data_IF_162143675602
#
_entry.id   IF_162143675602
#
_cell.length_a   1.000
_cell.length_b   1.000
_cell.length_c   1.000
_cell.angle_alpha   90.00
_cell.angle_beta   90.00
_cell.angle_gamma   90.00
#
_symmetry.space_group_name_H-M   'P 1'
#
loop_
_entity.id
_entity.type
_entity.pdbx_description
1 polymer ?
#
# COMPACT_ATOMS: atom_id res chain seq x y z
N UNK A 1 1.58 29.27 -21.67
CA UNK A 1 2.34 28.02 -20.78
C UNK A 1 3.73 28.15 -19.88
N UNK A 2 4.64 29.23 -20.31
CA UNK A 2 5.95 29.63 -20.03
C UNK A 2 5.06 30.18 -17.85
N UNK A 3 4.76 30.88 -17.99
CA UNK A 3 4.02 31.35 -16.87
C UNK A 3 3.57 30.25 -16.12
N UNK A 4 2.90 29.32 -16.10
CA UNK A 4 2.18 28.17 -15.36
C UNK A 4 3.50 27.12 -15.19
N UNK A 5 4.51 27.27 -15.90
CA UNK A 5 5.08 26.40 -15.70
C UNK A 5 6.77 26.98 -14.52
N UNK A 6 6.45 28.13 -14.80
CA UNK A 6 7.22 29.07 -13.45
C UNK A 6 6.61 29.25 -12.23
N UNK A 7 5.05 29.13 -12.07
CA UNK A 7 4.08 28.88 -10.90
C UNK A 7 4.24 27.59 -10.51
N UNK A 8 3.90 26.33 -11.08
CA UNK A 8 4.04 25.25 -10.79
C UNK A 8 6.10 24.62 -10.47
N UNK A 9 7.07 25.45 -10.57
CA UNK A 9 8.38 25.33 -10.14
C UNK A 9 8.65 26.04 -9.28
N UNK A 10 8.11 27.08 -8.48
CA UNK A 10 7.69 27.72 -7.51
C UNK A 10 7.29 27.48 -6.28
N UNK A 11 6.48 26.66 -6.85
CA UNK A 11 4.74 26.39 -5.52
C UNK A 11 5.56 25.03 -4.88
N UNK A 12 6.60 24.58 -4.74
CA UNK A 12 6.77 23.29 -4.22
C UNK A 12 8.08 23.67 -2.86
N UNK A 13 8.11 23.77 -1.81
CA UNK A 13 9.09 23.77 -1.42
C UNK A 13 10.07 22.27 -1.35
N UNK A 14 11.68 22.72 -0.43
CA UNK A 14 12.48 21.58 -1.01
C UNK A 14 11.88 20.24 -0.43
N UNK A 15 11.50 20.21 0.93
CA UNK A 15 10.71 18.98 1.79
C UNK A 15 9.88 18.22 0.81
N UNK A 16 8.76 18.63 -0.29
CA UNK A 16 8.00 18.18 -1.01
C UNK A 16 8.72 17.35 -1.62
N UNK A 17 9.93 17.86 -2.67
CA UNK A 17 10.50 16.78 -3.03
C UNK A 17 11.30 15.46 -2.78
N UNK A 18 11.61 15.67 -1.69
CA UNK A 18 12.34 15.29 -0.88
C UNK A 18 11.47 13.89 -0.34
N UNK A 19 10.20 14.15 0.68
CA UNK A 19 9.38 13.05 0.59
C UNK A 19 8.76 12.28 -0.37
N UNK A 20 8.59 12.93 -1.40
CA UNK A 20 7.63 12.54 -2.72
C UNK A 20 8.87 11.34 -3.21
N UNK A 21 10.40 12.04 -3.62
CA UNK A 21 11.42 11.05 -4.49
C UNK A 21 11.25 9.92 -3.12
N UNK A 22 11.65 10.24 -1.89
CA UNK A 22 11.70 9.01 -0.95
C UNK A 22 10.42 8.03 -0.87
N UNK A 23 9.27 8.36 -1.04
CA UNK A 23 7.79 7.42 -1.28
C UNK A 23 8.59 6.69 -2.17
N UNK A 24 8.79 6.71 -3.63
CA UNK A 24 8.98 5.71 -4.68
C UNK A 24 9.90 4.81 -4.19
N UNK A 25 11.10 5.43 -3.90
CA UNK A 25 11.93 4.05 -2.80
C UNK A 25 11.24 3.27 -2.17
N UNK A 26 10.60 3.85 -1.15
CA UNK A 26 9.67 3.09 -0.02
C UNK A 26 8.65 2.44 -1.11
N UNK A 27 7.58 2.83 -1.91
CA UNK A 27 6.86 1.71 -2.55
C UNK A 27 7.60 0.71 -3.21
N UNK A 28 8.49 1.43 -3.76
CA UNK A 28 9.48 0.31 -4.80
C UNK A 28 9.56 -1.02 -3.70
N UNK A 29 10.10 -0.84 -2.53
CA UNK A 29 10.99 -1.46 -1.92
C UNK A 29 9.56 -2.45 -1.17
N UNK A 30 8.30 -1.28 -0.68
CA UNK A 30 7.02 -2.48 -0.45
C UNK A 30 6.60 -3.31 -1.59
N UNK A 31 6.64 -2.91 -2.69
CA UNK A 31 5.74 -3.78 -3.84
C UNK A 31 6.40 -5.02 -4.25
N UNK A 32 7.86 -4.93 -4.21
CA UNK A 32 9.22 -6.00 -4.02
C UNK A 32 8.93 -7.09 -3.29
N UNK A 33 8.82 -6.80 -1.64
CA UNK A 33 8.94 -7.24 -0.81
C UNK A 33 7.64 -8.32 -1.18
N UNK A 34 6.14 -7.19 -0.99
CA UNK A 34 4.80 -7.89 -0.86
C UNK A 34 4.44 -9.00 -2.43
N UNK A 35 5.36 -8.85 -3.54
CA UNK A 35 4.83 -9.49 -4.32
C UNK A 35 6.10 -10.76 -4.58
N UNK A 36 6.47 -10.59 -3.84
CA UNK A 36 7.29 -11.97 -3.62
C UNK A 36 7.27 -13.19 -2.00
N UNK A 37 6.39 -12.23 -1.50
CA UNK A 37 6.77 -13.40 -0.27
C UNK A 37 5.74 -14.12 0.25
N UNK A 38 4.60 -14.24 -0.37
CA UNK A 38 4.00 -15.81 -0.25
C UNK A 38 4.92 -16.74 -0.94
N UNK A 39 5.25 -16.59 -1.80
CA UNK A 39 5.84 -17.73 -2.31
C UNK A 39 7.41 -18.02 -1.68
N UNK A 40 7.54 -16.82 -1.46
CA UNK A 40 8.96 -16.76 -0.41
C UNK A 40 9.00 -17.83 0.86
N UNK A 41 7.85 -17.34 1.84
CA UNK A 41 7.59 -18.34 3.08
C UNK A 41 6.98 -19.71 2.64
N UNK A 42 6.35 -19.73 1.42
CA UNK A 42 5.80 -21.18 0.87
C UNK A 42 7.24 -22.15 0.30
N UNK A 43 7.70 -21.53 -0.51
CA UNK A 43 9.08 -22.31 -1.54
C UNK A 43 10.36 -22.31 -0.56
N UNK A 44 10.61 -21.48 -0.31
CA UNK A 44 12.25 -21.06 0.58
C UNK A 44 12.16 -21.24 2.28
N UNK A 45 10.87 -21.03 2.60
CA UNK A 45 10.86 -21.29 4.50
C UNK A 45 10.17 -22.97 4.74
N UNK A 46 9.54 -22.96 3.77
CA UNK A 46 8.99 -24.17 3.66
C UNK A 46 7.33 -24.53 4.75
N UNK A 47 6.53 -23.21 4.50
CA UNK A 47 5.70 -23.14 5.44
C UNK A 47 4.06 -23.78 4.13
N UNK A 48 3.31 -23.76 4.90
CA UNK A 48 1.96 -24.41 4.40
C UNK A 48 1.58 -23.24 3.07
N UNK A 49 0.85 -24.01 2.48
CA UNK A 49 0.00 -22.54 1.86
C UNK A 49 -0.86 -21.61 2.40
N UNK A 50 -1.57 -22.23 3.25
CA UNK A 50 -2.32 -21.94 4.48
C UNK A 50 -1.77 -20.58 5.40
N UNK A 51 -0.43 -21.09 5.71
CA UNK A 51 0.56 -20.69 6.83
C UNK A 51 0.67 -19.08 5.84
N UNK A 52 1.15 -19.19 4.73
CA UNK A 52 2.22 -18.21 3.73
C UNK A 52 1.12 -17.43 3.29
N UNK A 53 0.00 -17.57 2.82
CA UNK A 53 -1.10 -16.64 2.93
C UNK A 53 -1.58 -16.09 4.30
N UNK A 54 -1.62 -16.71 4.77
CA UNK A 54 -2.07 -15.98 6.73
C UNK A 54 -0.90 -14.57 6.93
N UNK A 55 -0.05 -15.15 6.86
CA UNK A 55 1.49 -14.02 7.00
C UNK A 55 1.14 -13.37 6.02
N UNK A 56 1.11 -13.18 5.10
CA UNK A 56 1.10 -12.54 3.95
C UNK A 56 -0.23 -11.69 3.88
N UNK A 57 -1.62 -12.19 4.25
CA UNK A 57 -2.68 -11.49 4.78
C UNK A 57 -2.14 -10.24 5.59
N UNK A 58 -1.68 -11.06 7.12
CA UNK A 58 -1.53 -10.14 8.35
C UNK A 58 -0.44 -8.71 8.15
N UNK A 59 0.81 -8.93 7.16
CA UNK A 59 1.16 -8.14 6.75
C UNK A 59 0.48 -6.98 5.75
N UNK A 60 0.27 -7.17 4.94
CA UNK A 60 -0.82 -6.52 3.89
C UNK A 60 -1.94 -5.60 4.84
N UNK A 61 -2.57 -6.80 5.72
CA UNK A 61 -3.76 -5.68 6.46
C UNK A 61 -3.05 -4.93 7.63
N UNK A 62 -2.10 -5.46 8.43
CA UNK A 62 -1.53 -4.47 9.63
C UNK A 62 -1.10 -3.12 8.84
N UNK A 63 -0.99 -3.05 7.72
CA UNK A 63 0.12 -2.08 7.16
C UNK A 63 -1.16 -0.80 7.33
N UNK A 64 -2.29 -0.83 6.47
CA UNK A 64 -3.64 -0.31 6.50
C UNK A 64 -4.21 0.31 7.99
N UNK A 65 -4.53 -1.22 8.64
CA UNK A 65 -4.94 -0.68 10.18
C UNK A 65 -3.69 0.32 10.95
N UNK A 66 -2.33 0.12 10.97
CA UNK A 66 -1.66 0.77 11.77
C UNK A 66 -1.66 2.30 11.02
N UNK A 67 -1.58 2.61 9.99
CA UNK A 67 -1.95 3.62 9.29
C UNK A 67 -2.71 4.57 9.82
N UNK A 68 -3.69 4.26 10.53
CA UNK A 68 -4.86 4.95 10.91
C UNK A 68 -3.86 5.84 12.35
N UNK A 69 -2.85 4.56 13.08
CA UNK A 69 -2.57 5.59 14.53
C UNK A 69 -1.12 5.82 13.99
N UNK A 70 -0.28 5.96 12.79
CA UNK A 70 0.72 6.30 12.54
C UNK A 70 0.46 7.71 12.33
N UNK A 71 -0.31 8.18 11.80
CA UNK A 71 -0.77 9.69 11.41
C UNK A 71 -1.10 10.42 12.82
N UNK A 72 -1.29 10.26 13.74
CA UNK A 72 -1.69 10.89 15.02
C UNK A 72 0.08 11.02 15.86
N UNK A 73 0.82 9.44 15.12
CA UNK A 73 2.16 10.44 16.56
C UNK A 73 3.05 10.93 15.23
N UNK A 74 2.82 10.94 13.62
CA UNK A 74 3.51 12.17 12.79
C UNK A 74 3.49 13.31 13.34
N UNK A 75 2.42 13.64 13.33
CA UNK A 75 1.81 14.80 13.44
C UNK A 75 2.54 15.46 15.27
N UNK A 76 2.72 14.53 15.87
CA UNK A 76 3.43 14.95 17.15
C UNK A 76 4.96 15.19 17.05
N UNK A 77 5.88 14.32 16.62
CA UNK A 77 6.98 13.96 16.56
C UNK A 77 7.26 14.87 15.54
N UNK A 78 6.67 15.60 14.30
CA UNK A 78 6.86 16.27 13.09
C UNK A 78 7.75 15.15 12.66
N UNK A 79 7.39 15.17 11.01
CA UNK A 79 7.50 14.95 10.00
C UNK A 79 9.05 14.08 9.48
N UNK A 80 9.88 15.19 10.03
CA UNK A 80 11.06 14.57 9.96
C UNK A 80 11.70 13.19 10.71
N UNK A 81 11.10 13.38 12.17
CA UNK A 81 11.18 12.14 12.85
C UNK A 81 10.48 11.27 12.63
N UNK A 82 9.24 11.46 12.15
CA UNK A 82 8.64 10.30 11.48
C UNK A 82 9.18 9.40 10.70
N UNK A 83 9.30 10.03 9.70
CA UNK A 83 10.02 9.66 7.92
C UNK A 83 11.59 8.92 8.25
N UNK A 84 11.88 9.69 9.63
CA UNK A 84 13.28 9.35 9.63
C UNK A 84 12.99 7.63 10.34
N UNK A 85 12.68 7.82 11.25
CA UNK A 85 12.50 6.46 12.23
C UNK A 85 11.47 5.73 11.27
N UNK A 86 10.78 5.70 10.82
CA UNK A 86 10.33 4.99 10.05
C UNK A 86 11.00 4.20 8.66
N UNK A 87 12.05 4.80 8.20
CA UNK A 87 12.65 4.42 7.36
C UNK A 87 13.96 2.93 8.10
N UNK A 88 14.34 4.14 9.53
CA UNK A 88 15.08 2.97 9.94
C UNK A 88 14.82 1.74 10.42
N UNK A 89 13.56 1.61 10.53
CA UNK A 89 12.39 0.50 11.30
C UNK A 89 12.29 -0.34 9.88
N UNK A 90 11.98 0.07 8.53
CA UNK A 90 11.97 -0.08 7.72
C UNK A 90 13.14 -1.19 6.82
N UNK A 91 14.37 -0.78 7.54
CA UNK A 91 15.87 -1.08 6.84
C UNK A 91 15.88 -2.12 7.75
N UNK A 92 15.51 -2.30 9.19
CA UNK A 92 15.53 -3.30 10.20
C UNK A 92 14.20 -4.87 9.66
N UNK A 93 13.61 -4.32 9.20
CA UNK A 93 12.34 -4.99 9.15
C UNK A 93 12.64 -6.21 7.80
N UNK A 94 13.11 -5.46 6.43
CA UNK A 94 12.89 -6.09 5.37
C UNK A 94 14.27 -6.71 5.48
N UNK A 95 15.35 -6.14 6.69
CA UNK A 95 16.39 -6.96 6.65
C UNK A 95 16.05 -8.31 7.22
N UNK A 96 15.59 -8.54 8.31
CA UNK A 96 15.13 -9.61 9.41
C UNK A 96 13.91 -10.35 8.57
N UNK A 97 13.57 -9.80 7.45
CA UNK A 97 12.58 -10.54 6.20
C UNK A 97 13.01 -11.63 5.04
N UNK A 98 14.30 -11.00 4.93
CA UNK A 98 15.43 -11.87 4.45
C UNK A 98 16.73 -12.88 5.06
N UNK A 99 16.21 -12.31 6.06
CA UNK A 99 17.54 -13.42 7.00
C UNK A 99 16.44 -14.32 7.94
N UNK A 100 15.15 -14.63 7.78
CA UNK A 100 14.20 -15.34 8.27
C UNK A 100 14.95 -16.98 8.29
N UNK A 101 15.48 -17.08 6.95
CA UNK A 101 16.12 -18.27 7.12
C UNK A 101 18.08 -18.65 7.04
N UNK A 102 18.42 -17.46 7.87
CA UNK A 102 19.75 -17.30 7.63
C UNK A 102 20.27 -18.24 9.12
N UNK A 103 21.36 -19.00 8.88
CA UNK A 103 21.69 -19.55 9.94
C UNK A 103 22.05 -19.02 11.10
N UNK A 104 22.30 -17.50 11.28
CA UNK A 104 22.43 -16.95 12.25
C UNK A 104 21.25 -16.90 13.58
N UNK A 105 20.10 -17.18 12.69
CA UNK A 105 18.74 -16.84 13.47
C UNK A 105 18.84 -18.86 13.46
N UNK A 106 19.36 -19.51 13.39
CA UNK A 106 18.63 -21.01 13.84
C UNK A 106 18.23 -21.21 15.25
N UNK A 107 19.28 -20.62 15.92
CA UNK A 107 19.08 -20.53 17.69
C UNK A 107 17.71 -20.14 17.87
N UNK A 108 17.28 -18.83 17.07
CA UNK A 108 15.92 -18.43 17.60
C UNK A 108 14.63 -19.49 16.97
N UNK A 109 15.07 -19.73 15.82
CA UNK A 109 14.56 -20.93 15.31
C UNK A 109 14.01 -22.34 15.76
N UNK A 110 15.11 -22.47 17.05
CA UNK A 110 14.60 -23.99 17.52
C UNK A 110 13.97 -23.90 19.40
N UNK A 111 13.77 -22.59 18.87
CA UNK A 111 13.34 -22.06 20.11
C UNK A 111 11.29 -21.31 19.83
N UNK A 112 11.61 -20.94 18.65
CA UNK A 112 10.10 -19.74 18.56
C UNK A 112 9.68 -20.55 17.22
N UNK A 113 8.59 -21.49 17.28
CA UNK A 113 8.37 -21.98 15.54
C UNK A 113 8.26 -21.07 14.28
N UNK A 114 8.62 -21.33 13.22
CA UNK A 114 8.97 -20.65 12.16
C UNK A 114 7.78 -19.83 11.66
N UNK A 115 6.50 -20.04 11.90
CA UNK A 115 5.46 -19.30 11.46
C UNK A 115 5.13 -17.82 12.20
N UNK A 116 5.77 -18.13 13.91
CA UNK A 116 5.24 -16.69 15.10
C UNK A 116 6.47 -16.19 14.42
N UNK A 117 7.63 -16.66 14.51
CA UNK A 117 8.19 -16.08 14.15
C UNK A 117 8.80 -14.90 12.91
N UNK A 118 8.13 -15.84 11.62
CA UNK A 118 7.89 -14.88 10.62
C UNK A 118 6.60 -14.03 10.69
N UNK A 119 6.12 -14.18 11.56
CA UNK A 119 5.13 -12.95 12.03
C UNK A 119 5.26 -12.04 12.85
N UNK A 120 6.03 -12.38 13.54
CA UNK A 120 6.44 -11.07 14.46
C UNK A 120 7.86 -10.01 13.73
N UNK A 121 8.12 -10.80 13.04
CA UNK A 121 9.01 -9.90 11.77
C UNK A 121 8.15 -9.39 10.54
N UNK A 122 6.79 -9.68 10.14
CA UNK A 122 6.38 -8.95 9.39
C UNK A 122 5.64 -8.35 9.75
N UNK A 123 5.50 -8.02 10.64
CA UNK A 123 4.65 -7.16 11.80
C UNK A 123 5.77 -5.96 11.63
N UNK A 124 6.43 -6.13 11.90
CA UNK A 124 7.76 -4.49 11.83
C UNK A 124 7.46 -4.00 10.82
N UNK A 125 7.37 -4.12 9.31
CA UNK A 125 7.13 -3.28 8.22
C UNK A 125 6.22 -2.53 8.68
N UNK A 126 4.74 -3.16 8.91
CA UNK A 126 3.73 -2.33 9.22
C UNK A 126 3.60 -1.06 10.04
N UNK A 127 4.83 -0.84 10.77
CA UNK A 127 5.15 -0.13 11.94
C UNK A 127 5.52 1.04 11.28
N UNK A 128 6.31 0.78 10.46
CA UNK A 128 7.41 1.63 9.52
C UNK A 128 6.72 2.33 8.39
N UNK A 129 5.54 1.31 8.27
CA UNK A 129 4.75 2.33 6.69
C UNK A 129 3.86 3.07 7.50
N UNK A 130 3.20 2.69 8.28
CA UNK A 130 2.05 3.53 9.29
C UNK A 130 2.74 4.88 9.25
N UNK A 131 3.93 5.12 9.93
CA UNK A 131 4.72 6.14 9.66
C UNK A 131 5.15 7.27 8.36
N UNK A 132 5.36 6.43 7.71
CA UNK A 132 5.76 6.95 5.94
C UNK A 132 4.32 7.58 5.54
N UNK A 133 3.24 6.92 5.04
CA UNK A 133 2.17 7.51 4.45
C UNK A 133 1.80 8.84 5.08
N UNK A 134 1.61 9.14 6.08
CA UNK A 134 0.67 10.39 6.68
C UNK A 134 2.02 11.36 6.93
N UNK A 135 3.53 10.67 7.08
CA UNK A 135 4.25 11.83 6.79
C UNK A 135 4.17 12.78 5.35
N UNK A 136 4.19 11.71 4.53
CA UNK A 136 4.34 12.01 3.09
C UNK A 136 3.61 12.89 2.39
N UNK A 137 2.33 12.57 2.94
CA UNK A 137 0.81 13.16 2.40
C UNK A 137 0.67 14.57 3.54
N UNK A 138 0.97 14.65 4.38
CA UNK A 138 0.99 16.17 5.16
C UNK A 138 2.19 16.64 4.86
N UNK A 139 3.07 16.17 4.36
CA UNK A 139 4.37 17.14 3.89
C UNK A 139 3.93 17.80 2.76
N UNK A 140 3.33 16.90 1.92
CA UNK A 140 2.56 16.96 -0.03
C UNK A 140 2.11 18.31 0.62
N UNK A 141 0.79 18.06 1.00
CA UNK A 141 -0.04 19.98 2.04
C UNK A 141 0.54 20.39 2.05
N UNK A 142 1.20 20.40 3.66
CA UNK A 142 2.07 21.60 3.68
C UNK A 142 3.15 22.24 3.17
N UNK A 143 4.01 21.70 2.24
CA UNK A 143 5.14 22.08 1.31
C UNK A 143 5.05 22.52 0.33
N UNK A 144 3.32 22.70 -0.10
CA UNK A 144 2.81 22.91 -1.53
C UNK A 144 2.19 24.43 -1.20
N UNK A 145 1.96 25.04 -2.21
CA UNK A 145 1.31 26.69 -2.08
C UNK A 145 -0.13 26.50 -2.27
N UNK A 146 -0.72 26.56 -1.88
CA UNK A 146 -2.67 26.59 -2.28
C UNK A 146 -2.66 26.56 -3.95
N UNK A 147 -2.69 27.21 -4.38
CA UNK A 147 -2.90 27.30 -5.91
C UNK A 147 -2.14 26.44 -7.11
N UNK A 148 -0.88 25.52 -6.45
CA UNK A 148 -0.80 24.40 -6.64
C UNK A 148 -0.63 22.96 -6.14
N UNK A 149 -1.52 22.85 -4.48
CA UNK A 149 -1.59 21.48 -4.32
C UNK A 149 -2.23 20.71 -4.57
N UNK A 150 -3.37 20.84 -5.44
CA UNK A 150 -3.76 19.98 -6.13
C UNK A 150 -3.08 18.91 -7.39
N UNK A 151 -1.91 19.83 -8.03
CA UNK A 151 -0.87 19.13 -8.63
C UNK A 151 -0.08 18.53 -7.71
N UNK A 152 0.40 18.79 -6.75
CA UNK A 152 1.16 18.48 -5.62
C UNK A 152 0.52 16.92 -5.26
N UNK A 153 -0.73 16.68 -4.84
CA UNK A 153 -1.36 15.39 -4.75
C UNK A 153 -1.23 14.51 -5.88
N UNK A 154 -1.58 15.19 -7.14
CA UNK A 154 -1.20 14.07 -8.40
C UNK A 154 0.26 14.01 -8.80
N UNK A 155 1.05 14.95 -8.57
CA UNK A 155 2.61 14.50 -8.39
C UNK A 155 2.92 13.33 -7.24
N UNK A 156 2.62 13.16 -6.04
CA UNK A 156 2.63 12.21 -4.75
C UNK A 156 1.73 10.82 -5.28
N UNK A 157 0.31 10.67 -5.81
CA UNK A 157 -0.13 9.83 -6.68
C UNK A 157 0.63 9.09 -7.87
N UNK A 158 1.24 9.95 -8.50
CA UNK A 158 2.07 9.53 -9.84
C UNK A 158 3.03 8.70 -9.01
N UNK A 159 3.95 9.11 -8.01
CA UNK A 159 5.06 8.63 -7.70
C UNK A 159 4.90 7.26 -6.55
N UNK A 160 3.70 7.32 -6.15
CA UNK A 160 3.62 5.86 -5.55
C UNK A 160 3.14 4.76 -6.49
N UNK A 161 2.78 5.29 -7.83
CA UNK A 161 2.25 3.93 -8.44
C UNK A 161 3.40 4.10 -9.82
N UNK A 162 4.45 4.78 -9.49
CA UNK A 162 5.95 4.56 -10.38
C UNK A 162 6.45 3.09 -9.09
N UNK A 163 6.59 3.56 -8.05
CA UNK A 163 7.12 2.65 -7.03
C UNK A 163 6.40 1.44 -6.88
N UNK A 164 4.89 1.32 -7.52
CA UNK A 164 4.22 0.20 -7.26
C UNK A 164 4.65 -0.77 -8.39
N UNK A 165 4.77 0.21 -9.68
CA UNK A 165 4.93 -0.74 -10.65
C UNK A 165 6.32 -1.27 -10.74
N UNK A 166 7.26 -0.60 -10.43
CA UNK A 166 8.73 -0.97 -10.67
C UNK A 166 9.32 -1.91 -9.55
N UNK A 167 8.59 -1.77 -8.10
CA UNK A 167 8.59 -2.79 -7.77
C UNK A 167 9.10 -4.03 -7.60
N UNK A 168 7.62 -4.92 -8.32
CA UNK A 168 6.96 -5.92 -8.74
C UNK A 168 8.52 -6.48 -9.79
N UNK A 169 8.53 -5.25 -11.07
CA UNK A 169 9.17 -5.40 -12.17
C UNK A 169 10.49 -6.02 -11.44
N UNK A 170 11.13 -5.14 -10.63
CA UNK A 170 13.00 -5.12 -10.54
C UNK A 170 13.15 -6.94 -9.23
N UNK A 171 11.86 -6.85 -8.86
CA UNK A 171 11.91 -8.46 -7.82
C UNK A 171 11.62 -9.00 -9.13
N UNK A 172 10.90 -9.24 -9.68
CA UNK A 172 11.04 -10.60 -10.64
C UNK A 172 12.37 -10.48 -11.92
N UNK A 173 12.71 -9.37 -12.54
CA UNK A 173 14.16 -9.29 -12.86
C UNK A 173 15.16 -9.65 -11.70
N UNK A 174 15.21 -9.64 -10.10
CA UNK A 174 16.27 -9.84 -9.60
C UNK A 174 15.92 -11.06 -9.29
N UNK A 175 14.99 -11.93 -9.29
CA UNK A 175 14.56 -13.30 -8.65
C UNK A 175 14.75 -14.04 -9.71
N UNK A 176 15.03 -14.22 -10.88
CA UNK A 176 15.77 -14.72 -12.81
C UNK A 176 16.72 -14.63 -12.02
N UNK A 177 18.01 -14.11 -10.91
CA UNK A 177 19.29 -14.39 -10.94
C UNK A 177 19.84 -14.32 -9.51
N UNK A 178 19.16 -14.18 -8.46
CA UNK A 178 19.60 -14.06 -7.16
C UNK A 178 18.52 -15.18 -6.29
N UNK A 179 19.00 -15.35 -5.39
CA UNK A 179 17.82 -16.07 -4.22
C UNK A 179 16.86 -14.76 -4.12
N UNK A 180 15.11 -15.20 -3.72
CA UNK A 180 14.34 -14.60 -2.97
C UNK A 180 14.80 -13.28 -2.11
N UNK A 181 15.60 -13.90 -0.96
CA UNK A 181 16.02 -13.24 0.29
C UNK A 181 16.61 -11.75 0.10
N UNK A 182 17.56 -12.15 -1.16
CA UNK A 182 18.32 -10.98 -1.45
C UNK A 182 17.69 -9.64 -2.36
N UNK A 183 16.21 -9.87 -2.59
CA UNK A 183 15.32 -8.92 -3.25
C UNK A 183 15.31 -8.15 -1.69
N UNK A 184 15.00 -8.83 -0.54
CA UNK A 184 14.21 -8.23 1.28
C UNK A 184 15.81 -7.46 1.07
N UNK A 185 16.94 -7.76 0.96
CA UNK A 185 18.27 -6.98 1.21
C UNK A 185 18.58 -5.76 0.34
N UNK A 186 18.52 -6.16 -0.84
CA UNK A 186 17.96 -4.80 -1.98
C UNK A 186 17.28 -4.01 -1.38
N UNK A 187 15.83 -4.21 -0.69
CA UNK A 187 14.86 -3.22 -0.41
C UNK A 187 15.71 -3.14 1.14
N UNK A 188 16.03 -3.76 1.57
CA UNK A 188 16.31 -2.74 3.39
C UNK A 188 17.50 -1.91 2.81
N UNK A 189 18.21 -2.42 1.79
CA UNK A 189 19.54 -1.21 1.62
C UNK A 189 19.00 -0.05 0.63
N UNK A 190 17.95 -0.40 0.34
CA UNK A 190 16.76 1.29 -0.74
C UNK A 190 16.51 1.74 0.65
N UNK A 191 15.54 1.59 1.38
CA UNK A 191 15.13 1.89 2.32
C UNK A 191 16.19 3.01 3.23
N UNK A 192 17.30 2.05 3.91
CA UNK A 192 18.34 2.78 4.59
C UNK A 192 18.79 4.35 3.66
N UNK A 193 18.74 4.02 2.03
CA UNK A 193 19.19 5.29 1.17
C UNK A 193 18.41 6.26 1.55
N UNK A 194 16.75 6.25 1.72
CA UNK A 194 16.78 6.79 2.13
C UNK A 194 16.04 7.38 3.41
N UNK A 195 16.53 6.67 4.46
CA UNK A 195 16.62 7.51 5.62
C UNK A 195 17.70 8.25 5.77
N UNK A 196 19.30 7.92 5.21
CA UNK A 196 19.92 8.93 5.08
C UNK A 196 19.46 10.32 4.34
N UNK A 197 19.25 10.25 3.18
CA UNK A 197 18.67 11.35 2.72
C UNK A 197 17.46 12.35 2.95
N UNK A 198 16.74 11.79 3.53
CA UNK A 198 15.63 12.24 4.76
C UNK A 198 16.35 12.87 5.66
N UNK A 199 17.42 12.63 6.40
CA UNK A 199 18.06 13.11 7.84
C UNK A 199 18.74 13.87 7.21
N UNK A 200 19.44 13.71 6.34
CA UNK A 200 20.74 15.10 5.12
C UNK A 200 19.38 16.02 4.58
N UNK A 201 18.25 15.79 4.18
CA UNK A 201 18.19 16.84 2.99
C UNK A 201 16.77 17.15 3.98
N UNK A 202 15.66 16.26 4.32
CA UNK A 202 14.44 16.89 4.77
C UNK A 202 14.56 17.94 5.83
N UNK A 203 13.87 19.38 5.54
CA UNK A 203 13.43 19.87 6.58
C UNK A 203 12.05 20.14 6.88
N UNK A 204 11.88 20.14 7.96
CA UNK A 204 10.50 20.40 8.26
C UNK A 204 9.45 21.32 7.67
N UNK A 205 8.47 21.27 6.87
CA UNK A 205 7.57 22.24 6.64
C UNK A 205 7.04 22.93 7.65
N UNK A 206 6.89 24.38 7.32
CA UNK A 206 6.69 25.43 7.89
C UNK A 206 5.12 25.14 8.28
N UNK A 207 4.66 25.19 9.79
CA UNK A 207 3.84 25.24 10.51
C UNK A 207 2.76 26.10 9.42
N UNK A 208 1.41 25.92 9.23
CA UNK A 208 0.92 26.79 9.02
C UNK A 208 0.25 27.45 10.41
N UNK A 209 0.06 28.77 10.40
CA UNK A 209 -0.05 29.26 11.65
C UNK A 209 -1.86 29.53 11.96
N UNK A 210 -2.79 28.74 11.03
CA UNK A 210 -4.19 28.42 10.86
C UNK A 210 -4.25 27.00 11.07
N UNK A 211 -3.23 25.77 11.34
CA UNK A 211 -3.65 24.63 11.41
C UNK A 211 -4.10 24.22 12.72
N UNK A 212 -5.36 23.53 12.55
CA UNK A 212 -6.09 23.37 13.95
C UNK A 212 -5.63 22.62 14.56
N UNK A 213 -5.17 22.95 16.00
CA UNK A 213 -4.19 22.17 17.39
C UNK A 213 -4.67 21.32 17.08
N UNK A 214 -3.32 20.07 17.11
CA UNK A 214 -3.25 18.73 16.66
C UNK A 214 -4.31 18.10 17.76
N UNK A 215 -5.35 17.80 17.30
CA UNK A 215 -6.04 16.55 18.26
C UNK A 215 -5.50 16.20 19.09
N UNK A 216 -6.26 16.04 20.51
CA UNK A 216 -5.81 15.30 21.70
C UNK A 216 -5.68 13.87 21.93
N UNK A 217 -5.35 13.00 22.30
CA UNK A 217 -5.28 11.57 22.34
C UNK A 217 -6.96 11.05 22.25
N UNK A 218 -7.24 11.91 23.55
CA UNK A 218 -8.80 11.86 23.71
C UNK A 218 -9.88 12.38 22.63
N UNK A 219 -9.28 13.42 22.30
CA UNK A 219 -10.51 13.78 21.12
C UNK A 219 -9.98 12.86 20.06
N UNK A 220 -9.44 12.65 18.96
CA UNK A 220 -9.21 11.32 18.42
C UNK A 220 -10.01 9.89 18.63
N UNK A 221 -9.79 9.34 19.83
CA UNK A 221 -10.49 9.03 20.46
C UNK A 221 -12.00 9.07 20.16
N UNK A 222 -12.43 9.94 21.04
CA UNK A 222 -13.58 10.15 20.84
C UNK A 222 -14.46 10.50 19.53
N UNK A 223 -13.27 11.36 18.68
CA UNK A 223 -14.10 11.00 16.87
C UNK A 223 -14.31 9.54 16.51
N UNK A 224 -13.53 9.26 16.73
CA UNK A 224 -13.15 7.64 15.89
C UNK A 224 -14.63 6.68 16.53
N UNK A 225 -14.59 6.87 18.15
CA UNK A 225 -16.09 6.35 18.58
C UNK A 225 -17.18 6.58 18.29
N UNK A 226 -17.60 8.24 17.77
CA UNK A 226 -18.48 8.88 16.78
C UNK A 226 -18.59 7.93 15.62
N UNK A 227 -17.65 7.38 14.73
CA UNK A 227 -17.93 7.21 13.73
C UNK A 227 -17.84 5.40 13.84
N UNK A 228 -17.44 4.73 14.78
CA UNK A 228 -18.00 3.75 14.98
C UNK A 228 -19.27 3.31 15.62
N UNK A 229 -19.74 4.06 15.97
CA UNK A 229 -21.38 4.29 16.46
C UNK A 229 -22.23 4.88 15.26
N UNK A 230 -21.92 5.00 13.86
CA UNK A 230 -22.62 5.28 12.83
C UNK A 230 -22.83 4.02 12.15
N UNK A 231 -23.70 3.06 12.63
CA UNK A 231 -23.96 1.34 12.52
C UNK A 231 -24.16 1.45 10.87
N UNK A 232 -24.80 2.37 9.87
CA UNK A 232 -25.35 2.11 8.54
C UNK A 232 -23.63 2.40 7.95
N UNK A 233 -22.84 3.20 8.45
CA UNK A 233 -21.54 3.46 7.85
C UNK A 233 -20.78 2.13 7.77
N UNK A 234 -20.64 1.73 9.09
CA UNK A 234 -19.80 0.74 9.37
C UNK A 234 -20.44 -0.68 9.02
N UNK A 235 -21.65 -0.66 8.82
CA UNK A 235 -21.97 -1.77 7.68
C UNK A 235 -21.87 -1.92 6.52
N UNK A 236 -21.78 -0.34 5.71
CA UNK A 236 -21.55 0.04 4.58
C UNK A 236 -19.62 -0.64 4.16
N UNK A 237 -19.03 -0.32 5.27
CA UNK A 237 -17.50 -0.97 5.22
C UNK A 237 -17.02 -2.28 5.46
N UNK A 238 -17.84 -3.00 6.08
CA UNK A 238 -17.68 -4.21 6.45
C UNK A 238 -18.49 -4.95 4.90
N UNK A 239 -19.82 -4.88 4.23
CA UNK A 239 -19.67 -4.82 2.80
C UNK A 239 -18.95 -4.85 2.37
N UNK A 240 -18.58 -4.05 2.21
CA UNK A 240 -17.20 -3.74 1.14
C UNK A 240 -16.01 -4.55 1.06
N UNK A 241 -15.83 -4.94 2.49
CA UNK A 241 -14.52 -5.73 3.04
C UNK A 241 -14.87 -6.94 2.00
N UNK A 242 -15.72 -7.53 1.51
CA UNK A 242 -15.59 -8.70 0.72
C UNK A 242 -15.45 -8.20 -0.75
N UNK A 243 -15.14 -7.00 -0.87
CA UNK A 243 -14.72 -6.38 -2.52
C UNK A 243 -13.26 -6.76 -2.38
N UNK A 244 -12.80 -6.08 -0.91
CA UNK A 244 -11.19 -6.29 -0.64
C UNK A 244 -10.71 -7.54 -0.59
N UNK A 245 -11.32 -8.64 0.32
CA UNK A 245 -11.03 -9.95 0.44
C UNK A 245 -10.85 -10.64 -1.00
N UNK A 246 -11.52 -10.30 -2.02
CA UNK A 246 -11.64 -11.04 -3.75
C UNK A 246 -10.61 -10.38 -4.05
N UNK A 247 -10.10 -8.97 -3.96
CA UNK A 247 -9.10 -8.22 -4.69
C UNK A 247 -7.57 -8.93 -3.95
N UNK A 248 -7.78 -9.30 -2.59
CA UNK A 248 -5.92 -9.60 -2.06
C UNK A 248 -5.67 -10.70 -2.74
N UNK A 249 -6.77 -11.61 -3.06
CA UNK A 249 -5.97 -12.81 -3.34
C UNK A 249 -4.89 -13.00 -4.69
N UNK A 250 -4.67 -11.80 -5.11
CA UNK A 250 -3.66 -11.78 -6.51
C UNK A 250 -3.02 -11.83 -5.62
N UNK A 251 -2.04 -11.48 -4.68
CA UNK A 251 -1.34 -11.34 -3.83
C UNK A 251 -1.16 -12.31 -2.78
N UNK A 252 -2.17 -13.01 -2.59
CA UNK A 252 -1.85 -14.13 -1.23
C UNK A 252 -2.15 -15.60 -1.90
N UNK A 253 -2.88 -15.58 -2.59
CA UNK A 253 -2.68 -17.00 -3.24
C UNK A 253 -2.50 -17.12 -4.67
N UNK A 254 -2.81 -16.30 -5.14
CA UNK A 254 -2.85 -16.67 -7.09
C UNK A 254 -0.87 -16.67 -7.37
N UNK A 255 -0.07 -16.09 -7.08
CA UNK A 255 1.24 -16.84 -7.05
C UNK A 255 1.30 -18.11 -6.62
N UNK A 256 1.33 -18.45 -5.13
CA UNK A 256 1.28 -19.85 -5.03
C UNK A 256 0.35 -20.70 -5.65
N UNK A 257 -0.56 -20.66 -6.26
CA UNK A 257 -1.10 -21.40 -7.09
C UNK A 257 -0.69 -21.73 -8.38
N UNK A 258 -0.10 -20.39 -8.73
CA UNK A 258 0.47 -20.01 -10.29
C UNK A 258 1.82 -21.49 -10.17
N UNK A 259 2.52 -20.93 -9.17
CA UNK A 259 3.86 -21.75 -9.41
C UNK A 259 3.64 -23.46 -8.82
N UNK A 260 2.57 -24.00 -8.06
CA UNK A 260 2.54 -25.50 -7.73
C UNK A 260 0.97 -26.03 -8.35
N UNK A 261 0.61 -25.43 -9.15
CA UNK A 261 -0.59 -25.68 -10.16
C UNK A 261 -0.80 -25.23 -12.13
N UNK A 262 0.09 -24.31 -12.03
CA UNK A 262 0.65 -23.64 -13.66
C UNK A 262 1.65 -24.30 -14.11
N UNK A 263 2.67 -23.27 -13.43
CA UNK A 263 3.56 -22.91 -14.01
C UNK A 263 5.13 -22.91 -12.94
N UNK A 264 5.79 -23.78 -12.42
CA UNK A 264 6.46 -23.86 -11.42
C UNK A 264 7.94 -22.63 -11.58
N UNK A 265 7.97 -22.39 -12.98
CA UNK A 265 8.89 -21.82 -13.10
C UNK A 265 8.46 -20.25 -13.58
N UNK A 266 7.30 -19.83 -13.31
CA UNK A 266 6.54 -18.80 -13.44
C UNK A 266 7.22 -17.67 -12.36
N UNK A 267 7.44 -16.61 -13.35
CA UNK A 267 8.26 -15.13 -12.59
C UNK A 267 6.93 -14.45 -12.09
N UNK A 268 6.33 -14.87 -11.03
CA UNK A 268 4.85 -13.95 -10.27
C UNK A 268 5.07 -12.46 -10.27
N UNK A 269 6.35 -12.08 -9.12
CA UNK A 269 6.33 -10.61 -9.48
C UNK A 269 6.14 -10.49 -10.83
N UNK A 270 6.36 -10.26 -11.89
CA UNK A 270 6.39 -9.85 -13.29
C UNK A 270 4.56 -10.09 -13.57
N UNK A 271 4.37 -11.41 -13.33
CA UNK A 271 2.47 -11.67 -13.95
C UNK A 271 1.55 -10.35 -12.82
N UNK A 272 2.08 -9.86 -11.26
CA UNK A 272 1.54 -9.04 -10.77
C UNK A 272 1.51 -7.42 -10.82
N UNK A 273 2.66 -7.35 -12.05
CA UNK A 273 2.53 -5.64 -12.83
C UNK A 273 1.62 -5.67 -13.62
N UNK A 274 0.59 -6.85 -14.00
CA UNK A 274 -0.35 -6.48 -14.81
C UNK A 274 -1.54 -5.53 -14.11
N UNK A 275 -2.05 -5.72 -13.40
CA UNK A 275 -2.41 -4.83 -12.41
C UNK A 275 -2.43 -3.05 -12.59
N UNK A 276 -1.23 -3.29 -11.39
CA UNK A 276 -0.88 -1.45 -11.62
C UNK A 276 -0.52 -1.01 -13.24
N UNK A 277 -0.16 -1.84 -13.85
CA UNK A 277 0.46 -1.04 -15.65
C UNK A 277 -0.98 -1.03 -16.13
N UNK A 278 -2.38 -1.79 -16.42
CA UNK A 278 -3.32 -1.34 -16.77
C UNK A 278 -4.45 -0.19 -16.04
N UNK A 279 -3.67 -0.08 -14.41
CA UNK A 279 -4.58 1.13 -13.52
C UNK A 279 -3.93 2.38 -14.51
N UNK A 280 -2.51 2.14 -14.57
CA UNK A 280 -2.18 3.82 -14.77
C UNK A 280 -2.36 3.86 -16.20
N UNK A 281 -2.07 3.09 -16.95
CA UNK A 281 -2.58 2.91 -18.74
C UNK A 281 -3.93 3.41 -18.71
N UNK A 282 -4.77 2.64 -18.23
CA UNK A 282 -6.25 3.15 -18.64
C UNK A 282 -7.34 3.58 -17.44
N UNK A 283 -6.88 4.57 -16.43
CA UNK A 283 -7.63 5.03 -15.76
C UNK A 283 -8.55 5.97 -16.02
N UNK A 284 -7.49 7.28 -16.84
CA UNK A 284 -7.97 8.69 -17.53
C UNK A 284 -9.53 8.21 -17.92
N UNK A 285 -8.84 7.02 -19.57
CA UNK A 285 -10.41 6.76 -20.02
C UNK A 285 -11.73 6.17 -19.31
N UNK A 286 -10.95 5.11 -18.91
CA UNK A 286 -12.13 4.45 -18.29
C UNK A 286 -13.41 5.17 -16.92
N UNK A 287 -12.17 6.44 -16.44
CA UNK A 287 -13.14 7.16 -15.39
C UNK A 287 -14.09 8.70 -16.42
N UNK A 288 -13.68 9.02 -17.31
CA UNK A 288 -14.02 9.62 -18.26
C UNK A 288 -15.12 8.77 -18.69
N UNK A 289 -15.41 7.54 -19.01
CA UNK A 289 -16.60 6.93 -19.95
C UNK A 289 -17.24 6.63 -18.64
N UNK A 290 -16.96 6.57 -17.23
CA UNK A 290 -17.75 6.03 -15.92
C UNK A 290 -18.31 7.35 -15.11
N UNK A 291 -17.96 8.18 -15.52
CA UNK A 291 -18.07 9.34 -14.66
C UNK A 291 -19.62 9.87 -14.90
N UNK A 292 -20.45 9.20 -15.66
CA UNK A 292 -21.85 9.12 -15.96
C UNK A 292 -22.78 8.40 -14.86
N UNK A 293 -22.07 7.73 -13.89
CA UNK A 293 -22.67 6.70 -13.31
C UNK A 293 -22.54 7.40 -11.79
N UNK A 294 -24.05 6.69 -10.65
CA UNK A 294 -23.80 7.42 -9.40
C UNK A 294 -22.53 6.21 -8.63
N UNK A 295 -21.71 6.79 -7.88
CA UNK A 295 -20.55 6.62 -6.44
C UNK A 295 -20.88 5.03 -6.61
N UNK A 296 -22.27 4.52 -6.10
CA UNK A 296 -22.83 3.48 -5.37
C UNK A 296 -22.50 2.41 -6.83
N UNK A 297 -23.17 3.22 -7.93
CA UNK A 297 -23.36 2.19 -9.09
C UNK A 297 -22.13 1.85 -9.67
N UNK A 298 -21.36 2.49 -9.71
CA UNK A 298 -19.53 2.34 -10.10
C UNK A 298 -19.19 1.24 -8.89
N UNK A 299 -19.40 1.58 -7.93
CA UNK A 299 -19.56 0.41 -6.86
C UNK A 299 -19.29 -0.93 -7.13
N UNK A 300 -20.55 -0.93 -7.18
CA UNK A 300 -21.14 -2.38 -7.39
C UNK A 300 -20.82 -3.18 -8.87
N UNK A 301 -20.51 -2.56 -9.85
CA UNK A 301 -20.30 -2.55 -11.34
C UNK A 301 -19.13 -2.55 -11.25
N UNK A 302 -17.68 -2.36 -10.69
CA UNK A 302 -16.16 -2.53 -10.28
C UNK A 302 -16.08 -3.88 -9.54
N UNK A 303 -16.93 -3.68 -8.48
CA UNK A 303 -16.61 -5.06 -7.47
C UNK A 303 -17.28 -6.31 -8.29
N UNK A 304 -18.72 -6.37 -9.32
CA UNK A 304 -18.75 -7.45 -10.03
C UNK A 304 -17.59 -7.89 -11.47
N UNK A 305 -17.22 -6.86 -11.91
CA UNK A 305 -16.16 -6.73 -13.23
C UNK A 305 -14.83 -7.66 -11.95
N UNK A 306 -14.36 -7.42 -10.93
CA UNK A 306 -13.35 -7.86 -10.08
C UNK A 306 -13.87 -9.35 -9.86
N UNK A 307 -15.01 -9.62 -9.22
CA UNK A 307 -15.33 -10.82 -8.86
C UNK A 307 -15.26 -12.24 -10.18
N UNK A 308 -16.18 -11.39 -11.22
CA UNK A 308 -16.19 -12.16 -12.67
C UNK A 308 -14.87 -12.78 -13.24
N UNK A 309 -13.65 -11.86 -12.45
CA UNK A 309 -12.57 -11.84 -13.34
C UNK A 309 -11.98 -13.36 -12.64
N UNK A 310 -12.12 -13.95 -11.71
CA UNK A 310 -11.37 -14.82 -11.19
C UNK A 310 -12.37 -15.89 -11.56
N UNK A 311 -13.20 -16.40 -12.47
CA UNK A 311 -13.89 -17.31 -12.93
C UNK A 311 -13.08 -17.79 -14.43
N UNK A 312 -12.68 -16.52 -14.86
CA UNK A 312 -11.18 -17.20 -16.27
C UNK A 312 -10.60 -18.05 -15.58
N UNK A 313 -9.71 -18.33 -14.56
CA UNK A 313 -9.02 -18.98 -13.69
C UNK A 313 -9.26 -20.36 -14.21
N UNK A 314 -10.34 -21.02 -13.18
CA UNK A 314 -10.92 -22.28 -13.66
C UNK A 314 -11.23 -22.48 -14.84
N UNK A 315 -12.21 -21.66 -15.39
CA UNK A 315 -12.32 -22.25 -16.81
C UNK A 315 -11.25 -23.00 -17.67
N UNK A 316 -10.02 -21.99 -17.47
CA UNK A 316 -9.01 -23.16 -18.46
C UNK A 316 -7.61 -22.41 -17.53
N UNK A 317 -7.10 -23.69 -16.92
CA UNK A 317 -6.16 -22.98 -16.21
C UNK A 317 -4.84 -23.11 -16.80
N UNK A 318 -4.56 -21.56 -16.98
CA UNK A 318 -3.20 -21.38 -17.87
C UNK A 318 -2.81 -20.02 -17.00
N UNK A 319 -1.25 -19.86 -17.06
CA UNK A 319 -0.48 -18.48 -16.76
C UNK A 319 -1.45 -17.64 -17.68
N UNK A 320 -1.36 -17.49 -18.93
CA UNK A 320 -2.31 -16.90 -19.45
C UNK A 320 -3.61 -15.83 -19.25
N UNK A 321 -4.42 -16.72 -18.83
CA UNK A 321 -5.73 -16.68 -18.04
C UNK A 321 -5.65 -16.38 -16.78
N UNK A 322 -4.65 -16.90 -15.47
CA UNK A 322 -4.20 -15.56 -14.52
C UNK A 322 -3.70 -13.91 -14.89
N UNK A 323 -3.24 -13.99 -15.86
CA UNK A 323 -2.61 -12.55 -16.61
C UNK A 323 -3.52 -11.79 -16.99
N UNK A 324 -5.05 -12.38 -17.55
CA UNK A 324 -6.17 -11.75 -18.74
C UNK A 324 -6.86 -11.46 -17.18
N UNK A 325 -7.12 -12.47 -16.35
CA UNK A 325 -8.13 -12.23 -14.48
C UNK A 325 -7.54 -10.95 -13.85
N UNK A 326 -6.11 -10.73 -13.53
CA UNK A 326 -5.10 -9.62 -12.95
C UNK A 326 -5.65 -8.32 -14.16
N UNK A 327 -5.80 -8.38 -15.69
CA UNK A 327 -6.12 -7.42 -16.07
C UNK A 327 -7.67 -6.95 -15.73
N UNK A 328 -8.54 -8.00 -15.87
CA UNK A 328 -9.92 -7.64 -15.30
C UNK A 328 -10.11 -7.13 -13.89
N UNK A 329 -9.68 -8.00 -13.08
CA UNK A 329 -9.47 -7.41 -11.87
C UNK A 329 -9.26 -5.60 -11.86
N UNK A 330 -8.06 -5.33 -12.49
CA UNK A 330 -7.78 -3.72 -12.75
C UNK A 330 -8.59 -2.76 -13.60
N UNK A 331 -9.51 -3.08 -14.32
CA UNK A 331 -10.19 -3.17 -14.75
C UNK A 331 -12.09 -2.56 -13.47
N UNK A 332 -11.90 -3.32 -13.23
CA UNK A 332 -12.60 -3.17 -11.84
C UNK A 332 -12.48 -2.44 -10.58
N UNK A 333 -11.31 -2.24 -10.33
CA UNK A 333 -10.33 -1.47 -9.51
C UNK A 333 -10.82 -0.07 -10.29
N UNK A 334 -10.01 0.33 -11.52
CA UNK A 334 -10.45 1.62 -12.29
C UNK A 334 -11.77 2.10 -11.97
N UNK A 335 -12.80 1.43 -12.11
CA UNK A 335 -14.13 2.01 -11.98
C UNK A 335 -14.84 2.24 -10.31
N UNK A 336 -14.23 1.74 -10.04
CA UNK A 336 -15.01 1.03 -8.33
C UNK A 336 -13.82 2.23 -7.47
N UNK A 337 -12.55 2.01 -7.60
CA UNK A 337 -11.76 2.71 -6.01
C UNK A 337 -12.04 4.52 -6.55
N UNK A 338 -11.81 5.01 -7.23
CA UNK A 338 -12.38 6.79 -7.23
C UNK A 338 -13.89 7.09 -6.69
N UNK A 339 -14.18 6.07 -7.14
CA UNK A 339 -16.00 6.07 -6.39
C UNK A 339 -16.61 5.91 -5.17
N UNK A 340 -15.38 4.79 -4.64
CA UNK A 340 -16.03 4.45 -3.07
C UNK A 340 -15.26 5.66 -2.38
N UNK A 341 -14.20 6.58 -2.45
CA UNK A 341 -13.76 7.59 -2.00
C UNK A 341 -15.10 8.87 -2.19
N UNK A 342 -15.03 9.04 -3.20
CA UNK A 342 -16.07 10.33 -3.54
C UNK A 342 -17.63 9.70 -2.71
N UNK A 343 -17.48 8.40 -2.65
CA UNK A 343 -19.23 7.96 -1.54
C UNK A 343 -18.86 8.07 -0.44
N UNK A 344 -17.59 8.20 0.42
CA UNK A 344 -17.23 8.01 1.84
C UNK A 344 -17.35 9.78 2.20
N UNK A 345 -16.73 10.71 1.42
CA UNK A 345 -16.39 12.06 1.40
C UNK A 345 -17.83 12.37 1.44
N UNK A 346 -18.64 12.13 0.69
CA UNK A 346 -20.23 12.69 0.47
C UNK A 346 -21.44 11.68 1.94
N UNK A 347 -20.78 10.17 2.92
CA UNK A 347 -21.41 9.93 3.84
C UNK A 347 -21.08 10.85 4.92
N UNK A 348 -19.59 11.71 4.93
CA UNK A 348 -19.02 12.19 6.10
C UNK A 348 -20.24 13.48 6.72
N UNK A 349 -20.25 13.40 7.84
CA UNK A 349 -20.89 14.66 8.42
C UNK A 349 -19.72 16.42 8.20
N UNK A 350 -20.18 17.42 7.83
CA UNK A 350 -19.27 18.58 8.13
C UNK A 350 -18.70 18.68 9.01
N UNK A 351 -17.19 18.68 8.99
CA UNK A 351 -15.86 18.58 10.06
C UNK A 351 -15.51 17.09 9.80
N UNK A 352 -15.92 16.44 10.25
CA UNK A 352 -15.73 15.03 9.95
C UNK A 352 -15.22 14.10 9.02
N UNK A 353 -15.31 14.72 7.28
CA UNK A 353 -14.17 14.24 6.41
C UNK A 353 -13.23 13.35 6.72
N UNK A 354 -12.14 13.89 7.58
CA UNK A 354 -10.84 13.22 7.27
C UNK A 354 -10.96 12.13 8.47
N UNK A 355 -11.65 12.20 9.77
CA UNK A 355 -11.61 10.96 10.46
C UNK A 355 -13.15 9.69 9.39
N UNK A 356 -13.75 10.56 8.31
CA UNK A 356 -14.53 9.54 7.87
C UNK A 356 -13.69 8.37 6.86
N UNK A 357 -12.99 9.41 5.91
CA UNK A 357 -11.65 9.17 5.05
C UNK A 357 -10.44 8.04 6.04
N UNK A 358 -10.13 8.35 6.73
CA UNK A 358 -9.31 7.24 7.71
C UNK A 358 -10.04 6.04 7.80
N UNK A 359 -10.92 5.98 8.09
CA UNK A 359 -12.00 4.41 8.10
C UNK A 359 -12.21 4.23 7.11
N UNK A 360 -11.94 4.99 5.47
CA UNK A 360 -11.67 4.23 4.29
C UNK A 360 -11.00 2.78 4.31
N UNK A 361 -9.90 2.85 4.72
CA UNK A 361 -8.56 1.97 4.76
C UNK A 361 -9.18 0.79 5.58
N UNK A 362 -10.12 0.49 6.83
CA UNK A 362 -10.62 -0.70 7.43
C UNK A 362 -11.07 -1.69 6.43
N UNK A 363 -11.87 -1.43 5.16
CA UNK A 363 -12.00 -2.03 4.72
C UNK A 363 -10.84 -3.20 3.21
N UNK A 364 -9.34 -2.51 3.50
CA UNK A 364 -8.60 -3.30 3.24
C UNK A 364 -7.63 -3.79 3.58
N UNK A 365 -7.35 -3.24 5.12
CA UNK A 365 -7.10 -4.21 6.57
C UNK A 365 -7.41 -5.49 6.33
N UNK A 366 -9.02 -5.03 6.69
CA UNK A 366 -10.15 -6.60 6.79
C UNK A 366 -9.89 -7.77 5.56
N UNK A 367 -9.95 -7.46 4.42
CA UNK A 367 -9.38 -7.83 3.12
C UNK A 367 -8.72 -8.64 2.88
N UNK A 368 -7.00 -8.23 3.59
CA UNK A 368 -6.39 -8.71 3.51
C UNK A 368 -6.25 -9.82 4.59
N UNK A 369 -6.67 -9.72 5.83
CA UNK A 369 -6.68 -10.70 6.67
C UNK A 369 -7.55 -11.67 6.90
N UNK A 370 -8.25 -11.63 6.15
CA UNK A 370 -9.49 -13.03 6.08
C UNK A 370 -9.62 -13.82 4.69
#
# INVERSE_FOLDING_TARGET
MAQRWSQIRGGFERPFWVANTSEIFERLSYYAVFSTLAVYLNQTLGLSTTQSATLSGIFGGAVWVMAIFGGALADRIGFRRALSSAYFILTGAYFLVGSIGAPWLASVRDVVPLPILAGIILFLPALGIALVKPSVVGTTARASNESVRSIGYSIYYTMVNIGSTLGPFLAGWLHSRLPTSDVYFIAAFSVLLMAVVVLVFFREPRAEVTAPSVPSVAGTARDFMTVVGNGRFMLFLVIFSGYWIVYWQQYLILPIYIVHYLDKNANTPLILITDPLIVISLTVGINSITRRLRPLQAIVLGTLITSVAWLLIPAHPSVLLAVLALAVVALGEIVQSPRYYEYISRLAPPGQQGTYMGFAFLPIGIGSLV
#
